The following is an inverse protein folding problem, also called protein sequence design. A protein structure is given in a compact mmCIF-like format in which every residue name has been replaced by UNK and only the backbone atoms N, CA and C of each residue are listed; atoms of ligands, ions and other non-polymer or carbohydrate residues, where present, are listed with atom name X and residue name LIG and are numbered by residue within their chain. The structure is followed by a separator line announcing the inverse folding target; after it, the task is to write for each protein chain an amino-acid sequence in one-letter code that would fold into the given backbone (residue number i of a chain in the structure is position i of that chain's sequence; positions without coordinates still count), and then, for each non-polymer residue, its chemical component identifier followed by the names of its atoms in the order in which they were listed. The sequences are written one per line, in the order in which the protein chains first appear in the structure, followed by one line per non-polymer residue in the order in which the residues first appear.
data_IF_721308194319
#
_entry.id   IF_721308194319
#
_cell.length_a   1.000
_cell.length_b   1.000
_cell.length_c   1.000
_cell.angle_alpha   90.00
_cell.angle_beta   90.00
_cell.angle_gamma   90.00
#
_symmetry.space_group_name_H-M   'P 1'
#
loop_
_entity.id
_entity.type
_entity.pdbx_description
1 polymer ?
#
# COMPACT_ATOMS: atom_id res chain seq x y z
N UNK A 1 -6.68 -20.44 2.01
CA UNK A 1 -6.44 -18.60 2.67
C UNK A 1 -5.23 -19.36 4.00
N UNK A 2 -4.33 -19.05 4.48
CA UNK A 2 -3.24 -19.98 5.42
C UNK A 2 -3.00 -18.87 6.40
N UNK A 3 -3.67 -17.90 6.47
CA UNK A 3 -3.51 -17.05 7.66
C UNK A 3 -4.78 -15.81 7.73
N UNK A 4 -5.17 -15.09 9.12
CA UNK A 4 -5.24 -14.26 9.15
C UNK A 4 -5.57 -13.16 10.32
N UNK A 5 -4.99 -11.68 10.56
CA UNK A 5 -5.08 -11.04 10.88
C UNK A 5 -5.61 -9.83 11.25
N UNK A 6 -6.14 -8.92 12.45
CA UNK A 6 -6.74 -7.71 12.43
C UNK A 6 -6.07 -7.08 13.02
N UNK A 7 -4.63 -6.48 13.02
CA UNK A 7 -3.67 -5.57 13.87
C UNK A 7 -4.08 -3.98 14.02
N UNK A 8 -5.13 -3.52 13.15
CA UNK A 8 -5.56 -1.92 13.36
C UNK A 8 -7.12 -2.27 13.11
N UNK A 9 -7.95 -1.24 14.08
CA UNK A 9 -9.15 -1.02 13.67
C UNK A 9 -10.10 -0.79 12.49
N UNK A 10 -10.56 -1.82 11.85
CA UNK A 10 -11.61 -1.66 10.12
C UNK A 10 -10.40 -2.55 9.34
N UNK A 11 -9.82 -3.58 9.74
CA UNK A 11 -8.81 -3.92 8.55
C UNK A 11 -8.40 -5.49 9.10
N UNK A 12 -8.48 -5.91 7.73
CA UNK A 12 -8.03 -7.15 7.68
C UNK A 12 -6.28 -7.40 6.87
N UNK A 13 -5.42 -8.26 7.69
CA UNK A 13 -4.12 -8.72 6.99
C UNK A 13 -4.46 -10.22 6.54
N UNK A 14 -4.00 -10.40 5.41
CA UNK A 14 -5.08 -12.20 4.73
C UNK A 14 -3.50 -12.41 4.41
N UNK A 15 -3.48 -13.57 4.72
CA UNK A 15 -2.05 -14.79 4.06
C UNK A 15 -2.47 -15.64 3.56
N UNK A 16 -2.16 -15.68 1.94
CA UNK A 16 -2.91 -16.57 0.66
C UNK A 16 -1.65 -17.54 0.44
N UNK A 17 -2.20 -18.51 0.67
CA UNK A 17 -1.72 -20.01 -0.56
C UNK A 17 -2.29 -19.81 -1.64
N UNK A 18 -1.72 -19.60 -2.58
CA UNK A 18 -2.01 -19.05 -3.95
C UNK A 18 -1.13 -20.61 -4.78
N UNK A 19 -1.97 -21.49 -5.25
CA UNK A 19 -1.52 -23.10 -6.03
C UNK A 19 -0.98 -22.07 -7.61
N UNK A 20 0.22 -22.95 -7.62
CA UNK A 20 0.77 -22.46 -9.24
C UNK A 20 0.33 -20.68 -9.14
N UNK A 21 1.30 -19.90 -8.60
CA UNK A 21 1.21 -18.69 -8.72
C UNK A 21 3.07 -18.51 -9.29
N UNK A 22 2.27 -17.22 -10.19
CA UNK A 22 3.68 -16.28 -10.85
C UNK A 22 3.86 -15.52 -10.00
N UNK A 23 5.22 -15.39 -9.47
CA UNK A 23 5.78 -14.08 -8.25
C UNK A 23 5.41 -12.93 -8.92
N UNK A 24 4.66 -12.31 -7.74
CA UNK A 24 4.38 -10.81 -7.95
C UNK A 24 5.10 -10.00 -8.19
N UNK A 25 5.26 -8.83 -8.67
CA UNK A 25 6.45 -7.37 -8.69
C UNK A 25 6.23 -6.59 -7.64
N UNK A 26 6.64 -5.55 -6.86
CA UNK A 26 6.20 -4.71 -5.87
C UNK A 26 5.66 -3.84 -6.85
N UNK A 27 4.15 -3.26 -5.85
CA UNK A 27 3.58 -3.21 -6.39
C UNK A 27 2.57 -3.02 -7.31
N UNK A 28 2.36 -4.67 -7.63
CA UNK A 28 1.24 -5.27 -8.19
C UNK A 28 -0.11 -5.41 -6.84
N UNK A 29 -1.05 -6.36 -7.56
CA UNK A 29 -2.15 -6.43 -6.95
C UNK A 29 -3.30 -7.59 -7.50
N UNK A 30 -3.89 -8.44 -6.66
CA UNK A 30 -4.68 -9.30 -6.91
C UNK A 30 -5.79 -8.77 -7.03
N UNK A 31 -7.31 -9.51 -8.24
CA UNK A 31 -8.38 -9.12 -7.77
C UNK A 31 -8.89 -10.46 -7.20
N UNK A 32 -9.62 -10.11 -6.02
CA UNK A 32 -10.21 -10.95 -5.01
C UNK A 32 -11.82 -10.62 -5.42
N UNK A 33 -12.28 -12.13 -5.94
CA UNK A 33 -13.96 -12.17 -6.02
C UNK A 33 -14.41 -13.12 -5.25
N UNK A 34 -15.83 -12.96 -4.44
CA UNK A 34 -16.40 -13.43 -3.92
C UNK A 34 -17.91 -13.40 -4.52
N UNK A 35 -18.62 -15.02 -4.61
CA UNK A 35 -19.73 -15.12 -5.36
C UNK A 35 -20.80 -15.85 -3.77
N UNK A 36 -22.02 -14.81 -4.14
CA UNK A 36 -22.98 -15.12 -2.97
C UNK A 36 -23.75 -16.84 -3.52
N UNK A 37 -24.50 -17.58 -2.83
CA UNK A 37 -25.24 -18.65 -3.20
C UNK A 37 -26.32 -18.04 -4.21
N UNK A 38 -26.99 -17.26 -4.16
CA UNK A 38 -27.72 -16.68 -5.30
C UNK A 38 -27.06 -16.73 -6.95
N UNK A 39 -25.56 -17.04 -6.58
CA UNK A 39 -24.44 -16.27 -7.89
C UNK A 39 -24.60 -14.94 -8.26
N UNK A 40 -24.65 -13.97 -6.90
CA UNK A 40 -24.34 -12.76 -7.64
C UNK A 40 -22.51 -12.76 -6.93
N UNK A 41 -22.39 -11.94 -7.80
CA UNK A 41 -20.62 -11.96 -7.87
C UNK A 41 -20.27 -10.56 -7.41
N UNK A 42 -19.30 -10.26 -6.51
CA UNK A 42 -18.51 -9.12 -6.03
C UNK A 42 -16.80 -8.86 -6.28
N UNK A 43 -16.38 -8.39 -7.10
CA UNK A 43 -14.52 -7.80 -7.03
C UNK A 43 -14.25 -6.85 -6.92
N UNK A 44 -13.15 -6.74 -6.15
CA UNK A 44 -12.30 -6.14 -5.98
C UNK A 44 -10.97 -6.14 -5.86
N UNK A 45 -9.81 -5.02 -6.18
CA UNK A 45 -8.43 -4.87 -6.70
C UNK A 45 -7.56 -4.71 -5.27
N UNK A 46 -6.97 -5.66 -4.41
CA UNK A 46 -5.71 -5.42 -3.37
C UNK A 46 -4.50 -5.46 -3.82
N UNK A 47 -4.15 -4.40 -3.50
CA UNK A 47 -2.70 -4.12 -3.40
C UNK A 47 -1.45 -5.58 -2.65
N UNK A 48 -0.22 -5.99 -3.35
CA UNK A 48 -0.37 -7.09 -2.64
C UNK A 48 1.16 -6.54 -1.60
N UNK A 49 1.19 -6.83 -0.46
CA UNK A 49 1.84 -6.49 0.77
C UNK A 49 3.56 -7.21 0.73
N UNK A 50 3.40 -8.27 0.43
CA UNK A 50 5.15 -9.20 0.52
C UNK A 50 5.26 -9.08 -0.29
N UNK A 51 7.41 -9.08 -0.10
CA UNK A 51 8.12 -9.29 -1.28
C UNK A 51 7.41 -10.28 -2.27
N UNK A 52 7.95 -10.39 -3.24
CA UNK A 52 8.27 -11.59 -4.68
C UNK A 52 8.68 -12.81 -4.22
N UNK A 53 9.61 -12.90 -2.87
CA UNK A 53 9.80 -14.18 -2.34
C UNK A 53 9.45 -14.80 -1.27
N UNK A 54 8.51 -14.27 -0.76
CA UNK A 54 7.13 -14.67 0.29
C UNK A 54 6.73 -15.57 -0.72
N UNK A 55 6.40 -16.69 0.27
CA UNK A 55 6.02 -18.68 0.02
C UNK A 55 4.58 -17.66 0.37
N UNK A 56 3.68 -17.08 0.76
CA UNK A 56 2.28 -16.61 0.58
C UNK A 56 1.98 -15.34 0.07
N UNK A 57 0.98 -14.89 -0.91
CA UNK A 57 0.07 -13.38 -0.84
C UNK A 57 -0.09 -12.79 0.39
N UNK A 58 0.83 -11.75 0.37
CA UNK A 58 -0.08 -11.04 1.86
C UNK A 58 -0.90 -10.07 0.93
N UNK A 59 -2.52 -9.74 1.68
CA UNK A 59 -3.14 -8.46 1.43
C UNK A 59 -3.50 -7.73 2.28
N UNK A 60 -3.48 -6.36 2.44
CA UNK A 60 -4.07 -5.94 3.10
C UNK A 60 -5.22 -4.70 2.95
N UNK A 61 -6.22 -5.53 3.88
CA UNK A 61 -7.65 -5.04 3.16
C UNK A 61 -8.17 -3.80 4.20
N UNK A 62 -8.75 -2.74 3.67
CA UNK A 62 -9.24 -1.77 4.56
C UNK A 62 -10.84 -1.84 4.59
N UNK A 63 -11.70 -2.14 5.87
CA UNK A 63 -12.83 -2.56 5.94
C UNK A 63 -13.98 -0.94 5.47
N UNK A 64 -14.49 -1.27 4.22
CA UNK A 64 -15.33 -0.04 4.03
C UNK A 64 -16.59 -0.25 4.59
N UNK A 65 -17.02 0.40 4.90
CA UNK A 65 -18.85 0.48 5.44
C UNK A 65 -19.94 0.03 4.22
N UNK A 66 -19.61 0.64 3.40
CA UNK A 66 -20.69 0.21 1.94
C UNK A 66 -19.94 -1.08 1.35
N UNK A 67 -18.74 -1.51 1.45
CA UNK A 67 -17.92 -2.46 0.61
C UNK A 67 -18.78 -3.84 0.87
N UNK A 68 -19.26 -4.33 0.35
CA UNK A 68 -19.65 -5.78 -0.03
C UNK A 68 -18.64 -7.08 0.28
N UNK A 69 -17.40 -6.89 -0.67
CA UNK A 69 -15.84 -7.44 -0.60
C UNK A 69 -15.39 -7.09 0.73
N UNK A 70 -15.17 -6.41 0.74
CA UNK A 70 -14.02 -5.70 2.11
C UNK A 70 -14.58 -5.80 3.58
N UNK A 71 -16.22 -5.71 3.79
CA UNK A 71 -17.08 -5.94 4.45
C UNK A 71 -16.47 -7.66 5.20
N UNK A 72 -16.75 -8.68 3.93
CA UNK A 72 -16.73 -10.07 4.14
C UNK A 72 -15.70 -10.34 4.41
N UNK A 73 -14.33 -9.70 3.59
CA UNK A 73 -13.02 -10.58 3.98
C UNK A 73 -12.43 -9.86 5.52
N UNK A 74 -13.10 -8.77 6.12
CA UNK A 74 -12.60 -7.79 6.85
C UNK A 74 -13.23 -8.80 8.32
N UNK A 75 -14.51 -9.27 8.33
CA UNK A 75 -15.60 -9.75 9.43
C UNK A 75 -15.78 -11.11 9.48
N UNK A 76 -15.82 -11.71 8.26
CA UNK A 76 -16.12 -13.23 8.16
C UNK A 76 -15.18 -14.03 7.34
N UNK A 77 -14.05 -13.53 6.89
CA UNK A 77 -12.84 -14.47 6.53
C UNK A 77 -12.24 -15.38 7.78
N UNK A 78 -12.00 -16.79 7.29
CA UNK A 78 -10.94 -17.08 9.01
C UNK A 78 -10.42 -18.33 8.09
N UNK A 79 -9.53 -18.50 9.03
CA UNK A 79 -7.99 -19.74 8.16
C UNK A 79 -8.88 -21.12 7.53
N UNK A 80 -8.52 -21.40 6.36
CA UNK A 80 -9.08 -22.39 5.49
C UNK A 80 -10.00 -21.99 4.89
N UNK A 81 -10.65 -20.66 4.95
CA UNK A 81 -11.60 -20.50 3.43
C UNK A 81 -10.62 -20.42 2.16
N UNK A 82 -12.20 -20.76 1.43
CA UNK A 82 -11.42 -20.58 0.18
C UNK A 82 -11.37 -18.88 -1.02
N UNK A 83 -10.63 -18.28 -1.38
CA UNK A 83 -11.17 -16.88 -2.05
C UNK A 83 -10.76 -17.81 -3.55
N UNK A 84 -11.63 -16.74 -4.41
CA UNK A 84 -11.21 -16.22 -5.36
C UNK A 84 -10.39 -15.50 -6.02
N UNK A 85 -9.43 -15.63 -6.34
CA UNK A 85 -8.59 -14.84 -6.96
C UNK A 85 -7.76 -14.86 -8.14
N UNK A 86 -7.17 -13.57 -8.93
CA UNK A 86 -6.54 -13.23 -9.85
C UNK A 86 -5.56 -12.51 -9.98
N UNK A 87 -4.24 -12.59 -10.35
CA UNK A 87 -3.09 -12.11 -10.08
C UNK A 87 -2.15 -13.29 -10.29
N UNK A 88 -0.68 -12.21 -10.06
CA UNK A 88 -0.79 -10.64 -9.99
C UNK A 88 -1.29 -9.91 -11.57
N UNK A 89 -1.66 -8.54 -11.29
CA UNK A 89 -2.00 -7.47 -12.08
C UNK A 89 -1.17 -6.30 -12.03
N UNK A 90 -1.07 -5.61 -12.67
CA UNK A 90 -0.20 -4.34 -12.76
C UNK A 90 1.01 -4.75 -13.33
N UNK A 91 1.59 -3.35 -13.25
CA UNK A 91 3.19 -3.17 -13.84
C UNK A 91 3.35 -1.86 -14.41
N UNK A 92 2.60 -0.62 -14.49
CA UNK A 92 3.16 0.86 -14.20
C UNK A 92 3.44 1.26 -12.70
N UNK A 93 3.00 0.63 -11.89
CA UNK A 93 3.35 1.31 -10.32
C UNK A 93 4.05 0.45 -10.00
N UNK A 94 5.32 -1.08 -10.48
CA UNK A 94 5.83 -1.78 -10.39
C UNK A 94 7.48 -0.85 -10.28
N UNK A 95 7.79 -1.07 -9.26
CA UNK A 95 9.54 -1.17 -8.53
C UNK A 95 10.80 -1.95 -8.52
N UNK A 96 11.23 -2.60 -9.21
CA UNK A 96 12.08 -3.86 -9.37
C UNK A 96 13.18 -3.55 -8.39
N UNK A 97 12.97 -3.16 -8.19
CA UNK A 97 14.47 -2.47 -6.83
C UNK A 97 15.70 -2.15 -7.02
N UNK A 98 15.95 -1.40 -8.59
CA UNK A 98 16.80 -1.54 -9.19
C UNK A 98 17.08 0.46 -9.21
N UNK A 99 16.38 1.38 -9.09
CA UNK A 99 16.65 2.69 -9.17
C UNK A 99 16.04 3.39 -7.67
N UNK A 100 16.36 4.47 -7.65
CA UNK A 100 16.12 4.96 -6.61
C UNK A 100 14.73 5.18 -6.29
N UNK A 101 13.81 5.59 -5.44
CA UNK A 101 12.51 5.83 -5.61
C UNK A 101 12.29 6.94 -4.32
N UNK A 102 10.96 7.24 -4.40
CA UNK A 102 10.35 8.11 -3.34
C UNK A 102 9.13 7.85 -3.34
N UNK A 103 8.67 7.07 -2.32
CA UNK A 103 6.99 6.73 -1.70
C UNK A 103 6.59 7.70 -1.19
N UNK A 104 5.40 8.10 -1.46
CA UNK A 104 4.64 8.69 -0.68
C UNK A 104 3.02 8.37 -0.49
N UNK A 105 3.01 8.43 0.45
CA UNK A 105 1.65 7.43 0.68
C UNK A 105 0.55 7.78 1.78
N UNK A 106 -0.67 7.26 1.48
CA UNK A 106 -1.94 7.93 2.48
C UNK A 106 -2.38 6.80 2.44
N UNK A 107 -2.65 6.76 4.01
CA UNK A 107 -3.30 5.64 4.87
C UNK A 107 -3.08 4.24 4.19
N UNK A 108 -3.74 3.52 3.29
CA UNK A 108 -3.84 2.03 2.92
C UNK A 108 -2.91 1.94 1.85
N UNK A 109 -2.54 3.41 1.15
CA UNK A 109 -1.37 3.31 -0.22
C UNK A 109 -0.13 2.71 0.60
N UNK A 110 -0.17 2.90 2.05
CA UNK A 110 1.51 2.07 2.01
C UNK A 110 1.69 0.81 1.80
N UNK A 111 0.08 -0.29 1.38
CA UNK A 111 0.16 -1.44 1.16
C UNK A 111 1.43 -1.62 -0.02
N UNK A 112 0.76 -1.08 -1.44
CA UNK A 112 2.56 -1.28 -2.28
C UNK A 112 3.76 -1.29 -1.65
N UNK A 113 3.63 0.08 -1.00
CA UNK A 113 5.29 0.16 -0.67
C UNK A 113 6.03 -0.70 0.47
N UNK A 114 4.80 -1.14 1.58
CA UNK A 114 5.46 -1.91 2.27
C UNK A 114 5.96 -3.14 1.42
N UNK A 115 5.47 -3.83 0.36
CA UNK A 115 6.67 -4.68 -0.67
C UNK A 115 7.85 -4.44 -1.10
N UNK A 116 7.74 -2.98 -2.00
CA UNK A 116 8.93 -2.47 -2.41
C UNK A 116 9.30 -2.75 -0.91
N UNK A 117 9.43 -1.98 0.05
CA UNK A 117 9.92 -2.27 1.29
C UNK A 117 10.84 -3.68 2.03
N UNK A 118 10.16 -4.56 1.73
CA UNK A 118 10.57 -6.00 1.99
C UNK A 118 11.39 -6.25 1.22
N UNK A 119 10.90 -6.34 -0.81
CA UNK A 119 12.10 -6.29 -1.42
C UNK A 119 13.29 -5.54 -1.73
N UNK A 120 13.69 -4.74 -1.04
CA UNK A 120 14.44 -3.78 -0.91
C UNK A 120 15.66 -3.93 0.09
N UNK A 121 14.99 -4.80 1.65
CA UNK A 121 15.92 -5.66 2.65
C UNK A 121 16.30 -6.64 2.04
N UNK A 122 15.19 -7.24 1.44
CA UNK A 122 16.01 -9.02 0.85
C UNK A 122 17.11 -8.69 0.16
N UNK A 123 17.14 -7.83 -0.31
CA UNK A 123 17.86 -7.75 -1.55
C UNK A 123 19.40 -6.74 -1.77
N UNK A 124 19.29 -6.10 0.00
CA UNK A 124 20.58 -5.32 0.37
C UNK A 124 20.01 -3.69 0.10
N UNK A 125 18.94 -3.17 -0.33
CA UNK A 125 18.99 -2.09 -1.71
C UNK A 125 18.18 -1.00 -0.73
N UNK A 126 18.13 -0.88 1.08
CA UNK A 126 16.80 -0.04 1.67
C UNK A 126 17.48 1.85 1.07
N UNK A 127 18.72 1.80 0.66
CA UNK A 127 18.99 2.99 0.21
C UNK A 127 18.82 4.00 -0.59
N UNK A 128 18.31 2.36 -1.32
CA UNK A 128 17.71 3.45 -2.72
C UNK A 128 15.83 3.47 -2.30
N UNK A 129 15.61 3.43 -1.24
CA UNK A 129 14.06 4.05 -0.96
C UNK A 129 13.91 5.27 -0.07
N UNK A 130 13.50 5.93 -0.10
CA UNK A 130 12.88 7.26 0.52
C UNK A 130 11.12 7.53 1.05
N UNK A 131 10.56 7.20 2.41
CA UNK A 131 9.50 6.99 1.77
C UNK A 131 8.71 7.59 3.09
N UNK A 132 7.62 9.10 2.60
CA UNK A 132 6.75 9.60 3.81
C UNK A 132 5.48 8.86 3.56
N UNK A 133 4.88 9.05 5.14
CA UNK A 133 3.10 8.75 4.59
C UNK A 133 2.68 9.67 5.74
N UNK A 134 1.43 9.34 4.90
CA UNK A 134 0.61 10.70 5.71
C UNK A 134 -0.54 9.80 6.06
N UNK A 135 -1.28 9.42 7.64
CA UNK A 135 -2.10 9.08 7.96
C UNK A 135 -2.73 10.06 8.96
N UNK A 136 -4.28 9.20 9.14
CA UNK A 136 -5.04 10.14 10.64
C UNK A 136 -4.35 10.38 11.67
N UNK A 137 -4.27 8.94 12.22
CA UNK A 137 -3.38 8.32 13.33
C UNK A 137 -2.36 7.70 13.18
N UNK A 138 -1.33 7.11 13.67
CA UNK A 138 -0.57 6.28 13.60
C UNK A 138 -0.69 4.88 13.75
N UNK A 139 -2.18 4.86 15.03
CA UNK A 139 -2.96 4.03 14.94
C UNK A 139 -3.73 3.15 14.36
N UNK A 140 -3.98 4.01 13.09
CA UNK A 140 -4.91 3.57 11.81
C UNK A 140 -3.76 3.66 10.99
N UNK A 141 -2.98 3.33 10.97
CA UNK A 141 -1.79 3.26 9.50
C UNK A 141 -0.82 2.02 9.62
N UNK A 142 -1.38 1.34 8.39
CA UNK A 142 -1.01 -0.15 8.08
C UNK A 142 0.55 -0.02 8.57
N UNK A 143 1.13 -1.07 8.77
CA UNK A 143 2.32 -1.52 9.11
C UNK A 143 3.47 -0.25 9.43
N UNK A 144 2.54 0.42 10.27
CA UNK A 144 3.80 1.98 10.85
C UNK A 144 4.82 1.63 11.40
N UNK A 145 4.81 0.56 12.60
CA UNK A 145 6.27 -0.37 12.93
C UNK A 145 7.18 -0.43 11.98
N UNK A 146 6.70 -1.17 10.74
CA UNK A 146 7.57 -1.76 10.25
C UNK A 146 8.55 -0.31 9.27
N UNK A 147 7.80 0.47 9.17
CA UNK A 147 7.66 1.56 8.45
C UNK A 147 8.94 2.42 9.21
N UNK A 148 8.68 3.06 10.29
CA UNK A 148 8.87 3.42 11.23
C UNK A 148 10.31 2.83 11.56
N UNK A 149 10.81 1.36 11.26
CA UNK A 149 11.61 0.95 11.81
C UNK A 149 13.03 0.78 10.10
N UNK A 150 11.81 1.47 9.41
CA UNK A 150 12.95 1.13 7.96
C UNK A 150 12.99 2.86 7.90
N UNK A 151 12.90 3.93 8.93
CA UNK A 151 13.07 5.20 8.80
C UNK A 151 12.00 6.49 7.70
N UNK A 152 11.25 5.83 7.33
CA UNK A 152 9.93 6.30 6.91
C UNK A 152 9.65 7.50 7.90
N UNK A 153 9.24 8.91 6.70
CA UNK A 153 8.82 9.87 7.41
C UNK A 153 7.42 9.58 7.74
N UNK A 154 7.20 9.73 8.47
CA UNK A 154 5.10 9.21 9.34
C UNK A 154 4.67 10.53 9.84
N UNK A 155 3.79 11.18 8.99
CA UNK A 155 2.76 12.50 9.08
C UNK A 155 1.67 11.99 9.35
N UNK A 156 1.49 12.24 10.51
CA UNK A 156 -0.16 12.37 10.88
C UNK A 156 -1.04 13.65 11.26
N UNK A 157 -2.56 13.69 11.11
CA UNK A 157 -3.39 14.95 10.41
C UNK A 157 -3.92 15.34 12.01
N UNK A 158 -4.07 14.20 12.87
CA UNK A 158 -5.25 14.55 13.79
C UNK A 158 -4.18 14.51 15.18
N UNK A 159 -2.72 13.71 15.07
CA UNK A 159 -1.88 14.24 16.47
C UNK A 159 -0.28 14.56 15.74
N UNK A 160 0.09 14.71 16.69
CA UNK A 160 1.69 14.79 16.63
C UNK A 160 2.79 13.66 16.37
N UNK A 161 3.52 14.02 15.48
CA UNK A 161 4.70 13.21 15.73
C UNK A 161 5.68 13.43 16.00
N UNK A 162 6.27 13.08 17.09
CA UNK A 162 7.62 13.44 17.78
C UNK A 162 7.55 15.30 17.69
N UNK A 163 7.91 15.69 17.43
CA UNK A 163 8.22 17.84 17.32
C UNK A 163 7.02 18.05 16.18
N UNK A 164 6.83 17.30 15.47
CA UNK A 164 6.23 17.88 14.30
C UNK A 164 4.48 17.78 14.55
N UNK A 165 4.14 18.97 14.23
CA UNK A 165 2.66 19.06 14.83
C UNK A 165 1.65 18.27 13.95
N UNK A 166 -0.12 18.24 14.30
CA UNK A 166 -0.39 17.88 13.61
C UNK A 166 -0.99 18.12 12.19
N UNK A 167 -0.46 17.86 11.24
CA UNK A 167 -0.91 18.07 9.78
C UNK A 167 -0.77 17.65 8.38
N UNK A 168 -1.13 18.32 7.33
CA UNK A 168 -1.21 17.46 5.94
C UNK A 168 -0.05 17.24 5.75
N UNK A 169 0.59 16.38 4.44
CA UNK A 169 2.28 16.40 4.21
C UNK A 169 2.87 17.82 3.56
N UNK A 170 3.44 18.04 3.39
CA UNK A 170 4.36 19.30 2.84
C UNK A 170 5.09 19.36 1.89
N UNK A 171 5.52 20.47 1.46
CA UNK A 171 6.78 20.61 0.92
C UNK A 171 8.42 20.21 1.45
N UNK A 172 8.13 20.84 2.74
CA UNK A 172 9.46 20.84 3.34
C UNK A 172 9.38 19.18 3.90
N UNK A 173 8.38 18.38 4.57
CA UNK A 173 8.07 17.14 4.81
C UNK A 173 9.38 16.49 3.81
N UNK A 174 8.84 16.69 2.29
CA UNK A 174 9.20 16.11 1.21
C UNK A 174 10.46 16.09 0.79
N UNK A 175 10.98 17.61 0.92
CA UNK A 175 12.13 17.93 0.42
C UNK A 175 13.56 17.49 0.96
N UNK A 176 14.03 16.97 2.47
CA UNK A 176 15.00 16.36 2.77
C UNK A 176 14.72 14.87 2.24
N UNK A 177 13.80 14.14 1.47
CA UNK A 177 13.53 12.51 0.71
C UNK A 177 13.69 12.81 -0.52
N UNK A 178 14.73 14.18 -1.06
CA UNK A 178 14.41 13.84 -2.40
C UNK A 178 15.75 13.81 -2.89
N UNK A 179 16.41 12.83 -3.62
CA UNK A 179 17.44 12.59 -4.44
C UNK A 179 17.24 12.48 -6.03
N UNK A 180 18.43 13.00 -6.86
CA UNK A 180 18.36 13.23 -7.96
C UNK A 180 18.15 11.31 -8.30
N UNK A 181 17.79 11.57 -9.65
CA UNK A 181 16.88 10.23 -10.46
C UNK A 181 16.35 9.51 -9.87
N UNK A 182 15.14 9.77 -8.45
CA UNK A 182 14.12 8.92 -8.33
C UNK A 182 13.12 9.10 -8.82
N UNK A 183 12.81 7.91 -9.29
CA UNK A 183 11.17 7.37 -9.51
C UNK A 183 10.18 7.98 -8.79
N UNK A 184 8.95 8.74 -8.11
CA UNK A 184 8.45 9.11 -7.25
C UNK A 184 6.93 7.84 -7.54
N UNK A 185 6.84 7.31 -6.57
CA UNK A 185 5.44 6.64 -6.64
C UNK A 185 4.46 7.31 -5.24
N UNK A 186 3.52 7.73 -5.66
CA UNK A 186 2.06 8.36 -5.13
C UNK A 186 1.00 6.91 -5.45
N UNK A 187 0.80 7.13 -4.07
CA UNK A 187 -0.02 5.89 -3.49
C UNK A 187 -1.56 6.00 -2.41
N UNK A 188 -2.60 6.48 -2.59
CA UNK A 188 -3.70 6.77 -1.51
C UNK A 188 -5.06 6.43 -2.12
N UNK A 189 -6.06 7.52 -1.20
CA UNK A 189 -7.04 8.31 -1.81
C UNK A 189 -6.81 9.21 -3.21
N UNK A 190 -8.01 9.66 -3.97
CA UNK A 190 -7.73 10.38 -4.82
C UNK A 190 -7.20 11.43 -4.69
N UNK A 191 -7.88 12.16 -3.13
CA UNK A 191 -7.57 13.27 -2.71
C UNK A 191 -6.44 13.72 -2.50
N UNK A 192 -6.16 12.27 -2.04
CA UNK A 192 -4.37 12.23 -1.51
C UNK A 192 -3.46 12.59 -2.44
N UNK A 193 -3.59 11.54 -3.19
CA UNK A 193 -3.12 11.19 -4.86
C UNK A 193 -2.63 12.71 -5.49
N UNK A 194 -3.80 13.04 -6.28
CA UNK A 194 -3.92 14.79 -6.43
C UNK A 194 -3.01 15.89 -5.81
N UNK A 195 -3.05 15.33 -4.11
CA UNK A 195 -2.80 16.35 -3.36
C UNK A 195 -1.16 16.33 -3.33
N UNK A 196 -0.74 15.42 -3.23
CA UNK A 196 0.73 15.01 -3.33
C UNK A 196 1.31 14.62 -4.71
N UNK A 197 1.02 14.16 -5.59
CA UNK A 197 1.62 14.78 -7.06
C UNK A 197 1.74 16.23 -7.56
N UNK A 198 0.63 16.98 -7.36
CA UNK A 198 0.68 18.68 -7.43
C UNK A 198 2.37 18.95 -6.18
N UNK A 199 1.97 18.66 -5.20
CA UNK A 199 3.32 18.97 -4.25
C UNK A 199 4.91 18.66 -4.90
N UNK A 200 4.74 17.33 -5.46
CA UNK A 200 5.92 16.48 -6.31
C UNK A 200 6.14 17.68 -7.66
N UNK A 201 5.22 18.59 -8.14
CA UNK A 201 5.14 19.18 -9.69
C UNK A 201 5.74 20.63 -9.36
N UNK A 202 5.18 20.92 -7.94
CA UNK A 202 5.93 22.16 -7.27
C UNK A 202 7.04 22.04 -6.93
N UNK A 203 7.60 21.04 -6.56
CA UNK A 203 8.72 20.96 -6.16
C UNK A 203 9.79 20.50 -7.25
N UNK A 204 9.29 20.75 -8.27
CA UNK A 204 10.25 20.39 -9.45
C UNK A 204 10.39 19.18 -10.25
N UNK A 205 9.88 17.68 -9.44
CA UNK A 205 9.89 16.68 -10.26
C UNK A 205 8.82 16.28 -11.37
N UNK A 206 9.90 15.94 -12.33
CA UNK A 206 9.10 15.61 -14.27
C UNK A 206 8.06 14.60 -13.85
N UNK A 207 6.67 15.56 -14.30
CA UNK A 207 5.79 14.21 -14.41
C UNK A 207 5.89 13.16 -14.96
N UNK A 208 6.41 13.03 -16.17
CA UNK A 208 6.57 11.26 -15.99
C UNK A 208 7.69 10.11 -14.98
N UNK A 209 8.23 11.34 -14.52
CA UNK A 209 9.05 10.26 -13.33
C UNK A 209 8.05 10.19 -12.18
N UNK A 210 6.55 10.67 -12.15
CA UNK A 210 5.82 10.49 -11.19
C UNK A 210 4.66 9.37 -11.57
N UNK A 211 4.35 8.08 -10.61
CA UNK A 211 3.70 6.81 -10.83
C UNK A 211 3.02 7.09 -9.75
N UNK A 212 1.44 7.20 -10.41
CA UNK A 212 0.66 7.38 -9.62
C UNK A 212 -0.76 5.96 -9.56
N UNK A 213 -0.92 5.68 -8.22
CA UNK A 213 -2.34 4.41 -8.26
C UNK A 213 -3.03 4.83 -6.59
N UNK A 214 -4.54 4.79 -7.13
CA UNK A 214 -5.68 5.54 -6.23
C UNK A 214 -6.09 4.49 -5.87
N UNK A 215 -6.74 4.54 -4.46
CA UNK A 215 -7.28 3.83 -4.26
C UNK A 215 -8.75 4.67 -4.02
N UNK A 216 -9.97 3.88 -4.55
CA UNK A 216 -11.08 4.62 -4.43
C UNK A 216 -12.39 3.57 -4.13
N UNK A 217 -13.44 3.55 -3.98
CA UNK A 217 -14.97 2.82 -3.56
C UNK A 217 -14.71 2.54 -5.26
N UNK A 218 -14.52 1.41 -5.91
CA UNK A 218 -14.85 0.97 -6.97
C UNK A 218 -16.22 0.35 -6.98
N UNK A 219 -17.23 1.28 -7.73
CA UNK A 219 -18.05 0.95 -7.96
C UNK A 219 -18.28 -0.34 -8.34
#
# INVERSE_FOLDING_TARGET
MAGVRRPIQRAVQLRLDVPDRVDHLPGQHYVVRLTAEDGYTAQRSYSVASSPGDPLVELFVERLDDGEVSTYLADVVEPGDQLEVRGPIGGWFVWEGETPALLVGGGFGVVPFVAMLRTARERGGLSLLRIAVSARTLAALPYAEELAAAGALLVTTREATGTRPAGRLTAADLAPLRDPGQTAYVCGSAAFAEAASQLLVDMGVPAPEIRIERFGPSG
#
